data_IF_552972430655
#
_entry.id   IF_552972430655
#
_cell.length_a   1.000
_cell.length_b   1.000
_cell.length_c   1.000
_cell.angle_alpha   90.00
_cell.angle_beta   90.00
_cell.angle_gamma   90.00
#
_symmetry.space_group_name_H-M   'P 1'
#
loop_
_entity.id
_entity.type
_entity.pdbx_description
1 polymer ?
#
# COMPACT_ATOMS: atom_id res chain seq x y z
N UNK A 1 -24.36 -9.12 2.64
CA UNK A 1 -25.77 -9.93 2.83
C UNK A 1 -25.40 -11.37 2.29
N UNK A 2 -24.82 -10.87 1.06
CA UNK A 2 -24.84 -12.67 0.19
C UNK A 2 -23.90 -14.12 0.99
N UNK A 3 -23.17 -13.31 1.70
CA UNK A 3 -22.03 -14.24 1.87
C UNK A 3 -21.79 -14.45 3.80
N UNK A 4 -22.82 -13.49 4.18
CA UNK A 4 -23.14 -13.36 5.66
C UNK A 4 -23.95 -14.86 5.59
N UNK A 5 -25.25 -14.88 5.27
CA UNK A 5 -26.11 -15.79 5.44
C UNK A 5 -25.85 -17.48 5.55
N UNK A 6 -24.35 -17.11 4.20
CA UNK A 6 -23.92 -18.68 3.87
C UNK A 6 -23.22 -19.54 5.28
N UNK A 7 -22.15 -18.25 5.65
CA UNK A 7 -21.23 -18.35 6.52
C UNK A 7 -21.68 -18.84 7.67
N UNK A 8 -22.21 -17.98 8.59
CA UNK A 8 -22.48 -17.81 9.68
C UNK A 8 -24.26 -17.80 9.91
N UNK A 9 -24.55 -18.90 9.98
CA UNK A 9 -26.21 -18.95 10.47
C UNK A 9 -26.72 -18.03 11.65
N UNK A 10 -26.12 -18.00 12.82
CA UNK A 10 -25.97 -17.51 13.60
C UNK A 10 -26.37 -16.22 14.41
N UNK A 11 -25.59 -15.39 13.83
CA UNK A 11 -24.80 -13.97 13.82
C UNK A 11 -25.68 -12.80 14.86
N UNK A 12 -26.78 -13.02 13.34
CA UNK A 12 -28.17 -12.07 13.88
C UNK A 12 -28.84 -11.89 14.91
N UNK A 13 -28.94 -12.84 15.97
CA UNK A 13 -29.80 -12.84 16.70
C UNK A 13 -29.28 -11.97 18.53
N UNK A 14 -27.61 -11.81 17.66
CA UNK A 14 -26.84 -10.85 18.74
C UNK A 14 -26.98 -9.10 18.67
N UNK A 15 -27.58 -9.12 17.26
CA UNK A 15 -26.63 -7.51 17.22
C UNK A 15 -28.41 -7.01 16.73
N UNK A 16 -29.67 -7.33 17.31
CA UNK A 16 -30.51 -6.35 17.12
C UNK A 16 -30.72 -4.77 17.02
N UNK A 17 -29.78 -4.13 18.17
CA UNK A 17 -29.65 -3.13 18.39
C UNK A 17 -28.82 -2.19 17.30
N UNK A 18 -28.53 -2.37 16.36
CA UNK A 18 -27.95 -1.63 15.42
C UNK A 18 -28.46 -1.93 13.62
N UNK A 19 -29.57 -2.05 14.02
CA UNK A 19 -30.15 -2.77 12.30
C UNK A 19 -29.64 -1.20 10.84
N UNK A 20 -29.61 -0.20 11.37
CA UNK A 20 -29.15 0.55 10.25
C UNK A 20 -27.81 0.61 9.84
N UNK A 21 -26.66 0.34 10.87
CA UNK A 21 -25.30 0.30 10.38
C UNK A 21 -24.78 -0.56 9.92
N UNK A 22 -25.24 -1.51 10.25
CA UNK A 22 -24.64 -3.09 9.11
C UNK A 22 -24.65 -2.85 7.88
N UNK A 23 -26.08 -3.05 7.63
CA UNK A 23 -26.36 -2.88 5.67
C UNK A 23 -25.51 -1.88 5.39
N UNK A 24 -25.35 -0.52 5.86
CA UNK A 24 -24.10 0.75 5.25
C UNK A 24 -22.62 0.20 5.44
N UNK A 25 -22.31 -0.69 6.54
CA UNK A 25 -20.97 -1.34 5.81
C UNK A 25 -20.86 -2.07 5.35
N UNK A 26 -21.95 -3.13 4.82
CA UNK A 26 -21.72 -4.52 3.66
C UNK A 26 -21.53 -3.51 2.83
N UNK A 27 -22.80 -2.65 2.36
CA UNK A 27 -22.62 -1.75 1.12
C UNK A 27 -21.20 -1.23 0.54
N UNK A 28 -20.34 -0.25 1.92
CA UNK A 28 -19.22 0.30 1.34
C UNK A 28 -18.07 -0.89 1.67
N UNK A 29 -18.14 -2.28 1.98
CA UNK A 29 -17.01 -3.18 1.98
C UNK A 29 -17.38 -3.80 0.11
N UNK A 30 -18.63 -3.72 -0.21
CA UNK A 30 -19.07 -3.86 -1.77
C UNK A 30 -18.14 -3.31 -2.63
N UNK A 31 -18.65 -1.83 -1.95
CA UNK A 31 -17.79 -0.98 -2.67
C UNK A 31 -16.31 -0.53 -3.14
N UNK A 32 -15.08 -1.06 -1.85
CA UNK A 32 -14.40 -1.03 -1.99
C UNK A 32 -13.37 -2.16 -2.77
N UNK A 33 -14.45 -3.32 -2.78
CA UNK A 33 -14.01 -4.46 -3.93
C UNK A 33 -13.99 -3.93 -5.05
N UNK A 34 -15.42 -3.09 -5.59
CA UNK A 34 -15.36 -2.86 -6.86
C UNK A 34 -14.22 -1.15 -7.18
N UNK A 35 -14.22 -0.60 -6.57
CA UNK A 35 -13.61 0.37 -6.68
C UNK A 35 -11.97 -0.08 -6.78
N UNK A 36 -11.48 -0.95 -6.40
CA UNK A 36 -10.23 -1.49 -6.17
C UNK A 36 -10.18 -2.22 -7.56
N UNK A 37 -10.87 -2.86 -8.01
CA UNK A 37 -10.78 -3.81 -9.31
C UNK A 37 -10.98 -2.68 -10.46
N UNK A 38 -11.92 -1.50 -10.41
CA UNK A 38 -11.99 -0.43 -11.12
C UNK A 38 -10.28 0.28 -11.58
N UNK A 39 -9.76 0.45 -9.97
CA UNK A 39 -8.23 1.00 -10.25
C UNK A 39 -7.42 -0.27 -11.11
N UNK A 40 -7.75 -1.36 -10.98
CA UNK A 40 -6.43 -2.61 -11.63
C UNK A 40 -7.15 -2.26 -12.94
N UNK A 41 -8.35 -2.41 -13.39
CA UNK A 41 -8.72 -1.99 -15.01
C UNK A 41 -8.09 -0.66 -15.22
N UNK A 42 -8.33 0.77 -14.91
CA UNK A 42 -7.65 2.02 -15.19
C UNK A 42 -6.24 1.73 -15.19
N UNK A 43 -5.77 1.41 -14.24
CA UNK A 43 -3.75 1.17 -14.53
C UNK A 43 -3.62 0.05 -15.92
N UNK A 44 -4.64 -0.98 -15.90
CA UNK A 44 -4.05 -2.16 -17.22
C UNK A 44 -4.74 -1.44 -18.74
N UNK A 45 -5.30 -1.05 -18.49
CA UNK A 45 -6.14 -0.90 -19.81
C UNK A 45 -5.85 0.95 -20.08
N UNK A 46 -5.77 1.54 -19.88
CA UNK A 46 -5.87 3.25 -19.71
C UNK A 46 -4.54 3.97 -19.99
N UNK A 47 -4.11 4.78 -21.06
CA UNK A 47 -2.77 5.37 -20.92
C UNK A 47 -3.06 6.51 -20.54
N UNK A 48 -1.34 6.58 -19.81
CA UNK A 48 -0.89 7.43 -18.13
C UNK A 48 -2.02 8.94 -18.35
N UNK A 49 -2.65 9.64 -18.91
CA UNK A 49 -3.50 10.65 -19.12
C UNK A 49 -4.80 10.23 -18.25
N UNK A 50 -4.95 9.50 -17.82
CA UNK A 50 -6.23 9.23 -16.67
C UNK A 50 -5.34 8.90 -15.06
N UNK A 51 -4.25 9.02 -15.14
CA UNK A 51 -3.72 8.96 -13.70
C UNK A 51 -4.19 9.93 -12.47
N UNK A 52 -4.96 11.07 -12.51
CA UNK A 52 -5.88 12.24 -11.80
C UNK A 52 -6.87 11.19 -11.86
N UNK A 53 -7.51 10.39 -12.53
CA UNK A 53 -8.62 9.72 -11.83
C UNK A 53 -8.62 8.65 -10.81
N UNK A 54 -7.41 8.10 -11.53
CA UNK A 54 -7.00 7.26 -10.42
C UNK A 54 -6.93 7.31 -8.98
N UNK A 55 -5.90 8.55 -9.17
CA UNK A 55 -6.02 9.31 -7.21
C UNK A 55 -7.13 9.51 -6.69
N UNK A 56 -7.93 10.55 -7.27
CA UNK A 56 -9.45 10.44 -6.94
C UNK A 56 -9.93 8.89 -6.52
N UNK A 57 -9.78 8.04 -7.18
CA UNK A 57 -10.45 6.47 -6.82
C UNK A 57 -9.83 5.92 -5.34
N UNK A 58 -8.49 6.40 -5.60
CA UNK A 58 -8.12 5.49 -4.88
C UNK A 58 -8.39 6.96 -3.06
N UNK A 59 -8.67 7.83 -2.93
CA UNK A 59 -8.81 8.88 -2.15
C UNK A 59 -9.94 8.28 -1.57
N UNK A 60 -10.92 7.74 -2.50
CA UNK A 60 -12.18 7.30 -2.59
C UNK A 60 -12.08 6.17 -1.44
N UNK A 61 -11.66 5.59 -1.99
CA UNK A 61 -10.75 4.20 -1.27
C UNK A 61 -10.65 4.30 0.17
N UNK A 62 -9.54 5.05 0.19
CA UNK A 62 -8.89 5.54 1.42
C UNK A 62 -10.19 5.91 2.54
N UNK A 63 -10.90 6.84 2.06
CA UNK A 63 -12.14 7.04 2.81
C UNK A 63 -13.36 6.47 3.28
N UNK A 64 -13.23 5.23 1.90
CA UNK A 64 -14.33 4.44 2.58
C UNK A 64 -13.40 3.02 3.68
N UNK A 65 -12.30 3.06 3.90
CA UNK A 65 -11.73 1.80 4.48
C UNK A 65 -11.72 2.42 5.94
N UNK A 66 -11.17 4.05 5.73
CA UNK A 66 -10.91 5.20 6.60
C UNK A 66 -12.06 4.87 7.83
N UNK A 67 -13.32 4.99 7.00
CA UNK A 67 -14.99 5.29 7.80
C UNK A 67 -15.20 3.80 8.43
N UNK A 68 -14.88 2.87 7.62
CA UNK A 68 -15.25 1.10 8.00
C UNK A 68 -14.62 1.05 9.56
N UNK A 69 -13.10 1.31 9.05
CA UNK A 69 -11.67 1.43 10.16
C UNK A 69 -12.65 2.11 11.77
N UNK A 70 -12.89 3.27 11.53
CA UNK A 70 -13.33 4.40 12.44
C UNK A 70 -14.73 3.35 13.46
N UNK A 71 -15.45 2.49 12.40
CA UNK A 71 -16.66 1.91 12.98
C UNK A 71 -16.35 0.94 13.35
N UNK A 72 -15.17 -0.11 13.19
CA UNK A 72 -14.78 -1.08 13.84
C UNK A 72 -14.07 -0.75 15.03
N UNK A 73 -13.62 0.30 14.91
CA UNK A 73 -12.86 0.70 16.63
C UNK A 73 -13.48 1.29 17.61
N UNK A 74 -14.82 1.72 17.01
CA UNK A 74 -15.14 3.10 17.74
C UNK A 74 -16.51 2.10 18.75
N UNK A 75 -17.71 1.58 17.70
CA UNK A 75 -18.81 1.29 17.70
C UNK A 75 -18.53 -0.31 18.19
N UNK A 76 -17.88 -1.22 17.76
CA UNK A 76 -17.84 -2.34 17.47
C UNK A 76 -16.08 -3.02 18.94
N UNK A 77 -15.27 -2.09 18.84
CA UNK A 77 -14.40 -2.24 19.55
C UNK A 77 -13.35 -3.51 19.74
N UNK A 78 -13.45 -3.75 18.15
CA UNK A 78 -12.99 -4.84 17.41
C UNK A 78 -11.48 -5.12 17.63
N UNK A 79 -10.65 -6.30 18.49
CA UNK A 79 -9.47 -6.44 18.78
C UNK A 79 -8.90 -5.86 17.27
N UNK A 80 -9.16 -7.12 16.37
CA UNK A 80 -8.14 -6.60 15.63
C UNK A 80 -8.34 -5.90 14.39
N UNK A 81 -9.01 -4.17 14.72
CA UNK A 81 -9.37 -3.56 13.80
C UNK A 81 -8.06 -2.45 13.09
N UNK A 82 -7.29 -2.15 14.65
CA UNK A 82 -5.77 -1.37 15.05
C UNK A 82 -5.13 -2.32 13.98
N UNK A 83 -4.79 -3.44 13.94
CA UNK A 83 -3.87 -3.87 13.30
C UNK A 83 -4.26 -4.06 11.74
N UNK A 84 -5.59 -4.05 11.26
CA UNK A 84 -6.24 -3.86 9.72
C UNK A 84 -5.97 -2.43 9.38
N UNK A 85 -6.04 -1.36 10.10
CA UNK A 85 -5.64 -0.18 9.90
C UNK A 85 -3.85 0.03 9.58
N UNK A 86 -3.04 -0.52 10.20
CA UNK A 86 -1.83 -0.27 10.84
C UNK A 86 -1.03 -1.37 9.01
N UNK A 87 -1.79 -2.22 8.77
CA UNK A 87 -1.77 -3.39 7.66
C UNK A 87 -1.94 -2.55 6.67
N UNK A 88 -3.37 -1.53 6.38
CA UNK A 88 -3.48 -0.57 4.93
C UNK A 88 -2.45 0.25 4.88
N UNK A 89 -1.86 0.88 5.84
CA UNK A 89 -1.18 1.99 5.72
C UNK A 89 0.39 1.26 5.59
N UNK A 90 0.57 0.59 5.87
CA UNK A 90 2.27 -0.10 5.61
C UNK A 90 2.09 -0.66 3.95
N UNK A 91 1.29 -1.35 4.00
CA UNK A 91 1.04 -2.31 2.42
C UNK A 91 1.18 -0.64 1.15
N UNK A 92 0.30 -0.05 1.80
CA UNK A 92 -0.13 1.33 0.73
C UNK A 92 1.73 2.06 0.66
N UNK A 93 2.35 1.99 1.95
CA UNK A 93 3.89 2.59 1.93
C UNK A 93 4.53 1.95 1.18
N UNK A 94 4.46 -0.12 0.97
CA UNK A 94 5.51 -0.42 0.46
C UNK A 94 5.00 -0.14 -1.12
N UNK A 95 3.67 -0.22 -1.46
CA UNK A 95 3.38 -0.38 -2.93
C UNK A 95 3.50 0.96 -3.47
N UNK A 96 3.22 2.29 -3.01
CA UNK A 96 3.62 3.97 -3.01
C UNK A 96 4.23 3.99 -2.94
N UNK A 97 5.39 3.67 -2.68
CA UNK A 97 6.60 4.68 -1.48
C UNK A 97 7.26 5.63 -2.51
N UNK A 98 7.07 4.96 -3.90
CA UNK A 98 7.68 6.24 -5.15
C UNK A 98 6.46 7.09 -5.56
N UNK A 99 5.29 7.02 -5.38
CA UNK A 99 4.37 7.88 -5.68
C UNK A 99 3.78 8.44 -4.75
N UNK A 100 4.64 9.93 -3.81
CA UNK A 100 4.41 10.80 -3.12
C UNK A 100 2.95 10.87 -2.81
N UNK A 101 2.21 11.64 -3.87
CA UNK A 101 0.64 12.09 -3.97
C UNK A 101 -0.20 10.85 -3.45
N UNK A 102 -0.12 10.03 -4.21
CA UNK A 102 -0.76 8.61 -4.03
C UNK A 102 -1.14 8.05 -2.75
N UNK A 103 0.38 8.11 -2.41
CA UNK A 103 0.80 7.68 -0.83
C UNK A 103 0.24 8.55 0.20
N UNK A 104 0.24 9.73 -0.16
CA UNK A 104 -0.45 10.71 0.86
C UNK A 104 -1.95 10.81 1.14
N UNK A 105 -2.45 10.81 -0.29
CA UNK A 105 -3.64 10.56 -0.47
C UNK A 105 -4.59 9.05 -0.24
N UNK A 106 -3.93 7.92 -0.18
CA UNK A 106 -3.86 6.82 0.65
C UNK A 106 -3.91 6.60 2.17
N UNK A 107 -2.75 7.39 2.74
CA UNK A 107 -2.18 7.08 3.87
C UNK A 107 -2.85 8.08 5.38
N UNK A 108 -3.33 9.54 4.34
CA UNK A 108 -3.30 10.71 5.59
C UNK A 108 -5.42 10.45 5.98
N UNK A 109 -5.87 9.85 5.28
CA UNK A 109 -7.61 9.77 6.23
C UNK A 109 -7.24 8.55 6.48
N UNK A 110 -6.83 7.51 6.62
CA UNK A 110 -6.64 6.16 7.24
C UNK A 110 -6.01 6.76 8.91
N UNK A 111 -4.38 7.53 8.77
CA UNK A 111 -3.95 7.43 9.83
C UNK A 111 -4.89 8.95 11.05
N UNK A 112 -5.75 9.38 9.93
CA UNK A 112 -6.23 10.57 11.02
C UNK A 112 -7.30 10.15 11.66
N UNK A 113 -8.17 8.87 10.69
CA UNK A 113 -9.55 8.20 11.89
C UNK A 113 -8.72 7.37 12.67
N UNK A 114 -7.25 6.96 12.96
CA UNK A 114 -6.49 6.37 13.92
C UNK A 114 -6.38 7.31 14.86
N UNK A 115 -6.06 8.13 14.56
CA UNK A 115 -5.96 9.28 15.86
C UNK A 115 -7.42 9.43 16.30
N UNK A 116 -8.23 9.88 15.38
CA UNK A 116 -9.69 10.71 15.97
C UNK A 116 -10.23 9.09 16.87
N UNK A 117 -10.23 8.05 16.46
CA UNK A 117 -10.59 6.85 17.03
C UNK A 117 -10.02 6.34 18.86
N UNK A 118 -8.43 6.91 18.14
CA UNK A 118 -7.70 6.85 19.67
C UNK A 118 -8.16 8.06 20.92
N UNK A 119 -8.46 9.44 20.16
CA UNK A 119 -8.92 9.82 21.15
C UNK A 119 -10.33 9.72 21.64
N UNK A 120 -10.84 9.29 20.89
CA UNK A 120 -13.08 8.98 21.70
C UNK A 120 -12.73 8.21 22.63
N UNK A 121 -11.76 6.92 22.23
CA UNK A 121 -11.79 5.81 22.82
C UNK A 121 -11.11 6.50 24.77
N UNK A 122 -9.68 6.39 24.44
CA UNK A 122 -8.71 7.21 25.87
C UNK A 122 -9.53 8.24 26.36
N UNK A 123 -10.52 9.43 25.60
CA UNK A 123 -11.04 10.41 26.39
C UNK A 123 -10.00 11.64 27.39
N UNK A 124 -8.56 11.50 27.09
CA UNK A 124 -7.56 12.17 27.23
C UNK A 124 -6.47 11.69 26.69
N UNK A 125 -5.17 12.83 26.31
CA UNK A 125 -3.93 12.89 25.47
C UNK A 125 -3.16 12.04 26.72
N UNK A 126 -2.82 11.23 26.46
CA UNK A 126 -1.89 10.56 27.84
C UNK A 126 -0.49 10.89 27.07
N UNK A 127 0.52 10.86 27.74
CA UNK A 127 2.33 10.85 27.12
C UNK A 127 1.98 9.26 26.67
N UNK A 128 1.67 8.17 27.35
CA UNK A 128 1.66 7.06 26.07
C UNK A 128 1.34 6.94 25.05
N UNK A 129 0.10 7.75 24.88
CA UNK A 129 -0.92 7.63 24.12
C UNK A 129 0.52 8.24 22.58
N UNK A 130 0.66 10.00 23.20
CA UNK A 130 1.69 10.53 21.80
C UNK A 130 3.13 9.73 21.97
N UNK A 131 3.37 8.89 22.71
CA UNK A 131 4.71 8.20 22.31
C UNK A 131 4.40 7.08 20.85
N UNK A 132 3.69 6.22 21.24
CA UNK A 132 2.69 5.40 20.28
C UNK A 132 2.16 6.26 19.42
N UNK A 133 1.84 6.88 19.09
CA UNK A 133 1.02 7.92 18.11
C UNK A 133 2.55 8.71 16.99
N UNK A 134 3.64 8.84 17.76
CA UNK A 134 4.95 9.27 16.91
C UNK A 134 5.74 8.07 16.51
N UNK A 135 5.83 7.28 17.55
CA UNK A 135 6.30 6.03 16.62
C UNK A 135 5.58 5.31 15.58
N UNK A 136 4.68 5.35 15.42
CA UNK A 136 4.17 5.31 14.12
C UNK A 136 4.20 6.26 13.09
N UNK A 137 3.86 7.27 13.03
CA UNK A 137 4.34 8.53 12.17
C UNK A 137 5.82 8.31 11.68
N UNK A 138 6.66 8.13 12.85
CA UNK A 138 8.05 7.78 12.66
C UNK A 138 8.35 6.75 11.89
N UNK A 139 7.58 5.40 12.10
CA UNK A 139 7.61 4.38 11.16
C UNK A 139 7.36 4.46 9.51
N UNK A 140 6.06 5.04 9.53
CA UNK A 140 5.87 5.56 8.41
C UNK A 140 6.73 6.40 7.55
N UNK A 141 7.42 7.56 8.25
CA UNK A 141 8.31 8.69 7.44
C UNK A 141 9.65 7.77 7.19
N UNK A 142 10.07 6.87 8.41
CA UNK A 142 11.33 5.99 7.97
C UNK A 142 11.47 5.13 6.97
N UNK A 143 10.01 4.54 7.34
CA UNK A 143 9.97 3.77 6.41
C UNK A 143 10.09 3.66 4.73
N UNK A 144 9.43 4.59 4.42
CA UNK A 144 9.30 5.62 3.15
C UNK A 144 10.70 5.93 3.11
N UNK A 145 11.44 6.59 3.83
CA UNK A 145 12.81 7.19 3.42
C UNK A 145 14.25 5.61 3.29
N UNK A 146 13.94 4.34 3.54
CA UNK A 146 14.44 3.51 3.44
C UNK A 146 14.05 2.77 2.72
N UNK A 147 12.95 2.91 2.12
CA UNK A 147 12.74 2.19 0.71
C UNK A 147 13.20 2.87 -0.24
N UNK A 148 12.84 4.20 -0.21
CA UNK A 148 13.68 4.61 -1.42
C UNK A 148 15.09 4.82 -2.01
N UNK A 149 15.79 4.99 -0.50
CA UNK A 149 17.46 4.86 -0.51
C UNK A 149 17.36 3.29 -1.36
N UNK A 150 16.61 2.01 -0.92
CA UNK A 150 17.22 0.81 -1.08
C UNK A 150 17.00 0.62 -2.37
N UNK A 151 15.87 1.34 -3.44
CA UNK A 151 15.85 1.59 -4.31
C UNK A 151 16.64 1.70 -5.42
N UNK A 152 16.93 3.08 -4.56
CA UNK A 152 18.46 3.95 -5.46
C UNK A 152 19.59 3.55 -5.57
N UNK A 153 20.21 3.11 -4.22
CA UNK A 153 21.11 1.87 -4.59
C UNK A 153 21.38 0.88 -5.15
N UNK A 154 19.85 -0.10 -4.78
CA UNK A 154 20.20 -1.04 -5.82
C UNK A 154 20.21 -0.81 -7.35
N UNK A 155 19.19 0.30 -7.44
CA UNK A 155 19.65 0.63 -8.85
C UNK A 155 20.93 1.00 -9.67
N UNK A 156 21.11 1.58 -8.73
CA UNK A 156 22.58 2.22 -9.03
C UNK A 156 24.17 0.78 -9.38
N UNK A 157 23.26 -0.13 -8.21
CA UNK A 157 24.49 -1.28 -8.50
C UNK A 157 23.86 -2.11 -10.08
N UNK A 158 22.52 -2.20 -10.32
CA UNK A 158 22.23 -2.94 -10.88
C UNK A 158 22.92 -2.31 -12.68
N UNK A 159 23.02 -1.04 -12.50
CA UNK A 159 23.59 0.21 -13.72
C UNK A 159 25.15 -0.42 -13.73
N UNK A 160 25.92 -0.56 -12.81
CA UNK A 160 27.04 -0.17 -12.58
C UNK A 160 27.69 -1.89 -13.09
N UNK A 161 27.08 -2.95 -12.79
CA UNK A 161 27.23 -4.57 -13.10
C UNK A 161 26.51 -4.16 -14.86
N UNK A 162 25.75 -4.06 -15.21
CA UNK A 162 25.47 -3.98 -16.80
C UNK A 162 26.50 -3.55 -17.53
N UNK A 163 26.68 -2.35 -16.92
CA UNK A 163 28.34 -1.48 -17.73
C UNK A 163 29.72 -2.39 -17.75
N UNK A 164 29.75 -3.11 -16.71
CA UNK A 164 30.54 -4.01 -16.78
C UNK A 164 30.66 -5.10 -17.39
N UNK A 165 29.61 -6.24 -17.51
CA UNK A 165 29.11 -6.98 -18.35
C UNK A 165 29.54 -6.43 -19.77
N UNK A 166 28.45 -5.21 -20.06
CA UNK A 166 28.93 -4.74 -21.92
C UNK A 166 30.17 -4.67 -22.11
N UNK A 167 31.33 -4.07 -20.96
CA UNK A 167 32.65 -3.74 -21.08
C UNK A 167 33.28 -5.34 -21.28
N UNK A 168 33.30 -6.41 -20.49
CA UNK A 168 33.77 -7.68 -20.43
C UNK A 168 33.57 -8.00 -22.02
N UNK A 169 31.73 -7.92 -22.47
CA UNK A 169 31.54 -8.80 -23.97
C UNK A 169 32.12 -8.30 -24.81
N UNK A 170 32.52 -6.56 -24.94
CA UNK A 170 33.37 -6.11 -26.27
C UNK A 170 34.64 -6.61 -26.18
N UNK A 171 35.12 -6.65 -24.92
CA UNK A 171 36.59 -7.60 -24.77
C UNK A 171 36.44 -8.99 -25.30
N UNK A 172 35.48 -9.43 -24.91
CA UNK A 172 35.57 -11.42 -25.18
C UNK A 172 35.60 -11.06 -26.70
N UNK A 173 34.34 -10.65 -27.19
CA UNK A 173 34.09 -10.68 -28.96
C UNK A 173 35.86 -10.15 -29.64
N UNK A 174 36.65 -9.43 -28.91
CA UNK A 174 38.12 -8.53 -29.44
C UNK A 174 39.03 -9.55 -29.74
N UNK A 175 38.94 -10.35 -28.60
CA UNK A 175 39.57 -11.57 -28.22
C UNK A 175 39.85 -12.28 -29.17
N UNK A 176 38.29 -13.09 -29.30
CA UNK A 176 37.89 -13.94 -30.43
C UNK A 176 38.50 -13.50 -31.91
N UNK A 177 38.68 -12.12 -32.10
CA UNK A 177 38.88 -11.75 -33.33
C UNK A 177 40.21 -12.11 -33.45
N UNK A 178 41.15 -11.46 -32.63
CA UNK A 178 42.48 -11.90 -32.23
C UNK A 178 43.05 -13.32 -32.41
N UNK A 179 42.43 -13.98 -31.79
CA UNK A 179 42.40 -15.65 -31.70
C UNK A 179 42.56 -15.86 -33.12
N UNK A 180 41.38 -15.69 -33.66
CA UNK A 180 41.78 -15.94 -35.56
C UNK A 180 42.85 -15.23 -36.61
N UNK A 181 42.89 -14.12 -35.52
CA UNK A 181 44.16 -13.41 -36.59
C UNK A 181 45.56 -13.91 -36.51
N UNK A 182 45.73 -14.27 -35.22
CA UNK A 182 46.67 -14.88 -34.95
C UNK A 182 46.98 -16.76 -35.48
N UNK A 183 45.57 -17.13 -35.63
CA UNK A 183 46.02 -18.65 -36.01
C UNK A 183 45.98 -18.30 -37.86
N UNK A 184 45.00 -17.33 -38.54
CA UNK A 184 45.73 -17.12 -39.79
C UNK A 184 47.31 -16.47 -39.99
N UNK A 185 47.67 -16.10 -39.21
CA UNK A 185 49.46 -15.24 -39.20
C UNK A 185 50.22 -16.91 -39.00
N UNK A 186 49.84 -17.90 -38.43
CA UNK A 186 50.44 -19.07 -38.39
C UNK A 186 50.37 -20.10 -39.83
N UNK A 187 49.76 -19.59 -40.33
CA UNK A 187 49.18 -20.46 -42.10
C UNK A 187 50.00 -20.11 -43.25
#
# INVERSE_FOLDING_TARGET
ILFRHILISDFDKSISAQTGILPLIDDIMGSIIIFSFLILLFIYRLPARFTPLCLVMLLILSLMWSYCSYCFIVWWQLPFAWPLSVILMLTALAALYYHLPALLLFIVPLWLTALLASVQLNQYVNIRFLLVWLTLTAILIYGRFILQRWFDEAWLRYQENRMLIARLDVMAHQDALTGTANRRSME
#
